data_IF_767278215347
#
_entry.id   IF_767278215347
#
_cell.length_a   1.000
_cell.length_b   1.000
_cell.length_c   1.000
_cell.angle_alpha   90.00
_cell.angle_beta   90.00
_cell.angle_gamma   90.00
#
_symmetry.space_group_name_H-M   'P 1'
#
loop_
_entity.id
_entity.type
_entity.pdbx_description
1 polymer ?
#
# COMPACT_ATOMS: atom_id res chain seq x y z
N UNK A 1 9.66 -13.87 1.52
CA UNK A 1 8.75 -12.96 1.78
C UNK A 1 7.62 -14.10 2.56
N UNK A 2 7.31 -14.21 3.99
CA UNK A 2 7.32 -15.16 4.63
C UNK A 2 7.95 -15.80 5.49
N UNK A 3 9.45 -14.50 5.78
CA UNK A 3 10.28 -15.16 6.41
C UNK A 3 10.80 -14.17 8.04
N UNK A 4 9.09 -13.72 8.30
CA UNK A 4 9.29 -12.67 9.51
C UNK A 4 7.92 -13.11 9.96
N UNK A 5 8.40 -14.04 11.57
CA UNK A 5 6.97 -14.24 12.04
C UNK A 5 6.22 -13.55 12.84
N UNK A 6 6.40 -12.19 12.88
CA UNK A 6 5.31 -11.29 13.10
C UNK A 6 4.55 -10.32 12.43
N UNK A 7 4.71 -10.79 11.16
CA UNK A 7 3.94 -9.98 9.59
C UNK A 7 3.49 -11.28 9.15
N UNK A 8 2.77 -11.40 7.80
CA UNK A 8 2.38 -11.99 7.10
C UNK A 8 1.68 -11.06 5.99
N UNK A 9 0.44 -11.67 5.49
CA UNK A 9 -0.28 -11.42 4.49
C UNK A 9 -1.17 -9.91 4.99
N UNK A 10 -1.90 -8.66 4.89
CA UNK A 10 -2.76 -8.05 5.16
C UNK A 10 -3.77 -9.36 5.91
N UNK A 11 -3.83 -9.39 7.07
CA UNK A 11 -5.00 -9.82 7.79
C UNK A 11 -6.24 -9.30 8.06
N UNK A 12 -7.36 -9.43 7.78
CA UNK A 12 -8.48 -8.84 7.39
C UNK A 12 -8.77 -8.63 8.79
N UNK A 13 -8.01 -7.81 9.16
CA UNK A 13 -8.23 -7.54 10.70
C UNK A 13 -9.92 -6.79 11.24
N UNK A 14 -10.93 -8.06 11.65
CA UNK A 14 -11.99 -7.63 11.73
C UNK A 14 -13.03 -7.01 11.04
N UNK A 15 -12.30 -6.05 9.31
CA UNK A 15 -12.77 -5.77 9.15
C UNK A 15 -13.60 -6.81 7.44
N UNK A 16 -14.76 -6.66 6.87
CA UNK A 16 -15.08 -7.51 5.54
C UNK A 16 -14.06 -7.13 4.41
N UNK A 17 -13.81 -7.78 3.58
CA UNK A 17 -12.99 -6.80 2.56
C UNK A 17 -13.61 -5.58 2.22
N UNK A 18 -12.45 -5.17 1.26
CA UNK A 18 -13.33 -4.03 0.64
C UNK A 18 -14.45 -4.21 -0.15
N UNK A 19 -15.71 -3.30 0.06
CA UNK A 19 -16.66 -4.47 -1.54
C UNK A 19 -16.27 -3.57 -2.81
N UNK A 20 -16.47 -4.70 -3.78
CA UNK A 20 -16.11 -4.79 -4.77
C UNK A 20 -16.51 -3.35 -5.13
N UNK A 21 -15.96 -2.47 -6.28
CA UNK A 21 -16.40 -1.91 -7.43
C UNK A 21 -17.65 -2.26 -7.98
N UNK A 22 -18.81 -1.13 -8.09
CA UNK A 22 -19.70 -1.61 -9.06
C UNK A 22 -19.81 -2.39 -10.31
N UNK A 23 -20.61 -3.31 -10.48
CA UNK A 23 -20.32 -4.52 -11.55
C UNK A 23 -19.75 -3.66 -12.92
N UNK A 24 -20.43 -2.38 -13.05
CA UNK A 24 -20.42 -1.37 -14.36
C UNK A 24 -18.99 -1.05 -14.57
N UNK A 25 -17.81 -1.53 -13.40
CA UNK A 25 -16.44 -1.32 -13.91
C UNK A 25 -15.49 -2.34 -14.78
N UNK A 26 -16.43 -3.63 -15.19
CA UNK A 26 -15.51 -4.77 -15.23
C UNK A 26 -16.75 -5.69 -16.26
N UNK A 27 -17.39 -4.97 -17.16
CA UNK A 27 -18.45 -5.68 -18.08
C UNK A 27 -19.10 -6.19 -17.35
N UNK A 28 -20.22 -6.62 -18.05
CA UNK A 28 -21.56 -7.62 -17.34
C UNK A 28 -21.38 -9.27 -17.04
N UNK A 29 -21.40 -9.20 -15.89
CA UNK A 29 -21.01 -11.22 -15.87
C UNK A 29 -19.76 -11.34 -15.20
N UNK A 30 -18.76 -10.94 -14.60
CA UNK A 30 -17.41 -11.45 -13.65
C UNK A 30 -17.71 -11.37 -13.11
N UNK A 31 -17.89 -12.65 -12.12
CA UNK A 31 -17.74 -12.94 -10.83
C UNK A 31 -16.10 -12.74 -9.98
N UNK A 32 -15.63 -12.06 -9.29
CA UNK A 32 -14.63 -11.72 -8.50
C UNK A 32 -14.78 -11.86 -6.95
N UNK A 33 -13.64 -12.05 -6.37
CA UNK A 33 -13.77 -12.75 -4.75
C UNK A 33 -12.48 -12.04 -4.82
N UNK A 34 -12.52 -11.17 -3.20
CA UNK A 34 -11.02 -11.40 -2.50
C UNK A 34 -10.33 -12.41 -1.68
N UNK A 35 -9.16 -13.08 -2.08
CA UNK A 35 -8.39 -13.71 -1.78
C UNK A 35 -6.37 -13.53 -1.89
N UNK A 36 -6.17 -14.43 -2.16
CA UNK A 36 -4.57 -14.83 -2.27
C UNK A 36 -4.35 -13.60 -1.21
N UNK A 37 -2.09 -13.13 -1.41
CA UNK A 37 -2.00 -12.31 -0.01
C UNK A 37 -1.87 -11.13 -0.26
N UNK A 38 -2.60 -10.38 0.28
CA UNK A 38 -2.62 -8.96 0.41
C UNK A 38 -1.44 -8.46 1.06
N UNK A 39 -0.76 -7.22 0.75
CA UNK A 39 0.84 -6.63 1.45
C UNK A 39 0.21 -5.93 2.85
N UNK A 40 0.50 -6.29 4.01
CA UNK A 40 0.34 -5.64 5.13
C UNK A 40 1.14 -4.64 4.91
N UNK A 41 0.33 -3.37 4.53
CA UNK A 41 0.93 -1.88 4.69
C UNK A 41 1.31 -1.58 5.96
N UNK A 42 -0.33 -1.86 6.57
CA UNK A 42 0.04 -1.25 8.00
C UNK A 42 1.35 -1.12 8.93
N UNK A 43 1.33 -2.85 8.95
CA UNK A 43 3.01 -3.34 9.33
C UNK A 43 4.01 -2.47 8.94
N UNK A 44 4.20 -2.68 7.59
CA UNK A 44 5.30 -1.71 7.22
C UNK A 44 5.53 -0.25 7.43
N UNK A 45 4.42 0.36 7.39
CA UNK A 45 3.95 1.81 7.97
C UNK A 45 4.73 2.15 9.40
N UNK A 46 3.82 1.20 10.06
CA UNK A 46 4.56 0.95 11.58
C UNK A 46 5.96 1.03 12.05
N UNK A 47 6.57 0.12 11.33
CA UNK A 47 8.55 -0.45 11.31
C UNK A 47 9.15 0.64 11.19
N UNK A 48 8.64 0.88 9.93
CA UNK A 48 9.00 2.46 9.11
C UNK A 48 9.17 3.80 9.86
N UNK A 49 8.02 4.09 10.69
CA UNK A 49 7.49 4.99 12.03
C UNK A 49 9.36 4.80 12.93
N UNK A 50 8.89 3.84 13.34
CA UNK A 50 9.76 3.45 14.61
C UNK A 50 11.06 3.61 14.29
N UNK A 51 11.81 2.79 13.14
CA UNK A 51 12.80 2.72 12.82
C UNK A 51 13.58 4.55 12.64
N UNK A 52 13.00 4.61 11.15
CA UNK A 52 13.18 6.48 10.91
C UNK A 52 12.79 7.32 11.93
N UNK A 53 12.32 7.73 12.73
CA UNK A 53 11.82 8.30 13.30
C UNK A 53 12.20 8.73 14.70
N UNK A 54 12.69 7.52 15.29
CA UNK A 54 13.32 7.50 16.65
C UNK A 54 14.81 8.02 16.88
N UNK A 55 15.16 8.26 16.32
CA UNK A 55 16.21 9.39 16.55
C UNK A 55 15.62 10.91 16.28
N UNK A 56 14.61 11.52 15.91
CA UNK A 56 14.15 12.40 15.28
C UNK A 56 13.30 13.09 16.09
N UNK A 57 12.58 12.43 16.95
CA UNK A 57 11.62 12.48 18.46
C UNK A 57 12.60 12.68 19.53
N UNK A 58 13.75 13.07 19.66
CA UNK A 58 14.79 13.76 21.04
C UNK A 58 15.26 15.16 20.24
N UNK A 59 14.72 15.71 19.12
CA UNK A 59 15.30 16.98 18.94
C UNK A 59 14.43 18.07 18.21
N UNK A 60 12.82 17.65 19.35
CA UNK A 60 11.56 17.96 18.48
C UNK A 60 11.80 19.62 17.96
N UNK A 61 12.89 20.76 18.65
CA UNK A 61 12.74 21.90 18.56
C UNK A 61 13.89 21.97 17.26
N UNK A 62 14.52 21.47 16.79
CA UNK A 62 15.28 21.68 15.49
C UNK A 62 14.26 21.62 14.20
N UNK A 63 14.17 22.52 13.54
CA UNK A 63 13.67 22.66 12.55
C UNK A 63 14.38 21.53 11.14
N UNK A 64 15.21 21.17 11.26
CA UNK A 64 15.44 20.14 10.22
C UNK A 64 15.35 18.87 10.68
N UNK A 65 14.76 18.45 12.35
CA UNK A 65 14.01 17.35 12.34
C UNK A 65 12.13 17.09 12.22
N UNK A 66 12.08 18.52 12.37
CA UNK A 66 10.91 18.75 11.70
C UNK A 66 10.17 18.15 10.36
N UNK A 67 11.58 18.99 9.73
CA UNK A 67 11.29 18.52 8.21
C UNK A 67 11.17 17.14 7.63
N UNK A 68 12.38 16.71 8.60
CA UNK A 68 12.56 15.20 8.25
C UNK A 68 11.51 14.47 8.48
N UNK A 69 10.96 14.51 9.95
CA UNK A 69 9.66 13.44 10.39
C UNK A 69 8.73 14.09 9.25
N UNK A 70 8.11 14.99 8.78
CA UNK A 70 7.36 15.35 7.43
C UNK A 70 7.62 14.84 6.28
N UNK A 71 9.01 14.47 5.89
CA UNK A 71 9.11 14.33 4.88
C UNK A 71 9.57 12.66 4.87
N UNK A 72 9.57 11.96 5.73
CA UNK A 72 9.20 10.38 6.48
C UNK A 72 7.45 9.83 5.95
N UNK A 73 7.13 11.08 6.63
CA UNK A 73 5.14 10.56 6.72
C UNK A 73 5.13 10.83 5.62
N UNK A 74 5.36 11.58 4.62
CA UNK A 74 4.86 11.98 3.25
C UNK A 74 5.31 10.76 2.26
N UNK A 75 6.79 10.08 2.50
CA UNK A 75 7.22 8.70 2.16
C UNK A 75 6.01 7.85 2.03
N UNK A 76 6.00 7.50 3.66
CA UNK A 76 4.75 6.76 4.31
C UNK A 76 3.58 6.75 3.69
N UNK A 77 2.99 7.67 3.69
CA UNK A 77 1.90 7.67 3.04
C UNK A 77 1.78 7.71 1.23
N UNK A 78 2.69 7.87 0.66
CA UNK A 78 2.80 7.61 -0.66
C UNK A 78 2.35 6.17 -0.93
N UNK A 79 3.40 5.58 -0.20
CA UNK A 79 3.05 4.12 -0.36
C UNK A 79 1.76 3.45 0.08
N UNK A 80 1.41 3.68 0.88
CA UNK A 80 -0.13 3.94 1.71
C UNK A 80 -1.30 4.30 0.64
N UNK A 81 -0.97 5.62 0.12
CA UNK A 81 -2.15 5.96 -1.14
C UNK A 81 -2.55 5.52 -2.27
N UNK A 82 -0.90 4.47 -3.06
CA UNK A 82 -1.26 4.04 -4.15
C UNK A 82 -0.75 2.96 -4.27
N UNK A 83 -1.55 1.98 -2.80
CA UNK A 83 -2.40 0.93 -3.05
C UNK A 83 -3.06 0.51 -3.86
N UNK A 84 -3.07 -0.63 -4.98
CA UNK A 84 -3.38 -0.99 -6.61
C UNK A 84 -4.06 -2.35 -5.92
N UNK A 85 -5.29 -2.53 -6.73
CA UNK A 85 -6.13 -4.01 -6.43
C UNK A 85 -5.31 -4.56 -7.85
N UNK A 86 -4.86 -5.46 -7.13
CA UNK A 86 -4.17 -6.61 -8.85
C UNK A 86 -5.40 -7.61 -9.03
N UNK A 87 -5.57 -8.52 -9.70
CA UNK A 87 -6.37 -9.35 -9.90
C UNK A 87 -5.62 -10.71 -10.65
N UNK A 88 -5.85 -11.67 -10.10
CA UNK A 88 -5.28 -13.15 -11.41
C UNK A 88 -6.83 -13.86 -12.12
N UNK A 89 -6.99 -14.06 -13.32
CA UNK A 89 -8.00 -14.41 -13.50
C UNK A 89 -7.86 -16.04 -13.78
N UNK A 90 -9.37 -16.95 -13.37
CA UNK A 90 -8.83 -18.21 -12.95
C UNK A 90 -10.12 -19.05 -14.02
N UNK A 91 -10.40 -18.68 -15.03
CA UNK A 91 -11.43 -19.21 -16.15
C UNK A 91 -10.90 -20.04 -16.84
N UNK A 92 -11.76 -21.23 -17.76
CA UNK A 92 -11.40 -21.83 -18.65
C UNK A 92 -10.38 -21.07 -20.05
N UNK A 93 -9.42 -22.16 -20.02
CA UNK A 93 -8.19 -21.16 -20.80
C UNK A 93 -7.99 -19.76 -20.70
N UNK A 94 -7.40 -19.31 -20.15
CA UNK A 94 -7.22 -18.76 -18.97
C UNK A 94 -8.27 -17.36 -19.42
N UNK A 95 -9.58 -17.67 -19.62
CA UNK A 95 -10.72 -16.56 -19.39
C UNK A 95 -10.80 -15.81 -18.06
N UNK A 96 -11.98 -14.49 -17.95
CA UNK A 96 -11.21 -13.88 -16.38
C UNK A 96 -12.79 -13.97 -16.21
N UNK A 97 -13.65 -14.82 -16.28
CA UNK A 97 -15.11 -14.88 -16.01
C UNK A 97 -15.26 -15.36 -14.71
N UNK A 98 -13.84 -15.69 -13.63
CA UNK A 98 -13.67 -15.57 -12.46
C UNK A 98 -12.39 -15.16 -11.96
N UNK A 99 -12.36 -14.45 -11.53
CA UNK A 99 -10.69 -13.61 -11.01
C UNK A 99 -10.63 -13.60 -9.17
N UNK A 100 -9.54 -13.71 -9.05
CA UNK A 100 -9.31 -13.59 -7.23
C UNK A 100 -8.02 -11.96 -7.52
N UNK A 101 -8.81 -11.27 -6.53
CA UNK A 101 -8.22 -10.18 -6.16
C UNK A 101 -7.64 -9.92 -4.94
N UNK A 102 -6.48 -8.72 -4.47
CA UNK A 102 -5.53 -8.66 -3.43
C UNK A 102 -5.14 -7.39 -3.77
N UNK A 103 -5.28 -6.18 -2.45
CA UNK A 103 -4.50 -5.19 -2.44
C UNK A 103 -2.46 -5.66 -2.26
N UNK A 104 -2.37 -4.62 -3.00
CA UNK A 104 -0.56 -4.62 -3.77
C UNK A 104 0.36 -3.44 -3.68
N UNK A 105 0.98 -3.17 -2.79
CA UNK A 105 1.97 -2.15 -2.86
C UNK A 105 2.03 -1.68 -4.77
N UNK A 106 2.32 -0.24 -4.83
CA UNK A 106 2.68 0.34 -5.93
C UNK A 106 4.51 -0.94 -6.23
N UNK A 107 4.85 -0.84 -8.12
CA UNK A 107 6.21 -1.07 -7.59
C UNK A 107 6.47 0.14 -7.33
N UNK A 108 7.85 0.02 -6.32
CA UNK A 108 9.03 0.76 -6.08
C UNK A 108 9.22 2.21 -7.28
N UNK A 109 9.12 1.75 -8.34
CA UNK A 109 10.10 2.60 -9.76
C UNK A 109 8.66 3.61 -9.45
N UNK A 110 7.12 3.42 -9.37
CA UNK A 110 6.06 4.01 -9.65
C UNK A 110 5.85 4.88 -8.47
N UNK A 111 6.47 4.76 -7.16
CA UNK A 111 6.35 5.22 -5.90
C UNK A 111 6.93 5.93 -5.91
N UNK A 112 8.05 5.89 -6.28
CA UNK A 112 9.47 7.22 -6.43
C UNK A 112 9.29 7.86 -7.39
N UNK A 113 8.86 7.47 -8.56
CA UNK A 113 7.89 8.77 -9.78
C UNK A 113 7.16 9.70 -8.96
N UNK A 114 5.86 8.84 -8.31
CA UNK A 114 5.37 10.37 -7.14
C UNK A 114 5.77 10.81 -5.84
N UNK A 115 7.10 10.43 -5.30
CA UNK A 115 7.96 10.84 -4.92
C UNK A 115 8.28 11.73 -5.39
N UNK A 116 8.96 11.90 -6.19
CA UNK A 116 10.02 12.95 -7.30
C UNK A 116 9.27 13.76 -7.52
N UNK A 117 7.56 13.47 -7.94
CA UNK A 117 6.95 15.08 -8.60
C UNK A 117 6.99 15.84 -7.07
N UNK A 118 6.52 15.08 -5.84
CA UNK A 118 6.01 15.84 -4.89
C UNK A 118 7.04 16.61 -4.03
N UNK A 119 8.34 16.25 -4.35
CA UNK A 119 9.84 17.28 -4.03
C UNK A 119 9.83 18.00 -5.24
N UNK A 120 9.68 18.09 -6.66
CA UNK A 120 9.77 19.14 -7.39
C UNK A 120 8.88 20.22 -7.29
N UNK A 121 7.54 19.61 -6.87
CA UNK A 121 6.77 20.61 -6.53
C UNK A 121 6.38 21.34 -5.06
N UNK A 122 7.88 20.82 -4.13
CA UNK A 122 8.34 21.05 -2.84
C UNK A 122 7.81 23.11 -2.41
N UNK A 123 7.77 23.37 -1.16
CA UNK A 123 7.80 24.79 -0.86
C UNK A 123 8.82 24.62 -0.30
N UNK A 124 9.69 25.96 -0.62
CA UNK A 124 11.04 26.41 0.21
C UNK A 124 10.93 27.19 1.13
#
# INVERSE_FOLDING_TARGET
MGDLLQCGCEATRNRPPPKPPSPSSYGDGVKWEWGGCADDVEFGYEKSKQFMDAKRRRGKSDIRALIDLHNNEAGRLAVKLYMRTECKCHGLSGSCTLRTCWRKMPNFREGGGQTLERFNGAFK
#
